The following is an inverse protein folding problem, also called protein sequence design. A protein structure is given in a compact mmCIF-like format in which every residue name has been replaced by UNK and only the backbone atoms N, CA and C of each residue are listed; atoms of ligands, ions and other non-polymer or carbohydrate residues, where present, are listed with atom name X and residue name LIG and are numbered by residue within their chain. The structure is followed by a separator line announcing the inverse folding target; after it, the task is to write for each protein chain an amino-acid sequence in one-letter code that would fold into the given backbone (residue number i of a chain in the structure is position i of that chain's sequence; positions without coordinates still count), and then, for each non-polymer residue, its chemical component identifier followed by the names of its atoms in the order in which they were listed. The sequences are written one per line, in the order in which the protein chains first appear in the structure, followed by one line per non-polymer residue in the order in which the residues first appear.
data_IF_883939429154
#
_entry.id   IF_883939429154
#
_cell.length_a   1.000
_cell.length_b   1.000
_cell.length_c   1.000
_cell.angle_alpha   90.00
_cell.angle_beta   90.00
_cell.angle_gamma   90.00
#
_symmetry.space_group_name_H-M   'P 1'
#
loop_
_entity.id
_entity.type
_entity.pdbx_description
1 polymer ?
#
# COMPACT_ATOMS: atom_id res chain seq x y z
N UNK A 1 -9.33 13.34 -2.60
CA UNK A 1 -8.14 12.84 -1.78
C UNK A 1 -8.67 11.52 -1.35
N UNK A 2 -7.89 10.23 -1.42
CA UNK A 2 -8.21 9.00 -1.23
C UNK A 2 -7.04 8.59 -0.36
N UNK A 3 -7.67 7.73 0.96
CA UNK A 3 -6.38 6.98 1.99
C UNK A 3 -7.50 5.78 1.96
N UNK A 4 -5.85 4.62 2.40
CA UNK A 4 -5.92 3.67 2.18
C UNK A 4 -5.65 2.83 3.48
N UNK A 5 -5.60 1.35 4.13
CA UNK A 5 -4.97 1.01 5.21
C UNK A 5 -3.91 0.15 4.85
N UNK A 6 -2.93 -0.01 5.10
CA UNK A 6 -1.08 -1.05 4.15
C UNK A 6 -1.31 -1.84 5.18
N UNK A 7 -1.14 -3.04 4.99
CA UNK A 7 -0.90 -4.22 6.08
C UNK A 7 0.89 -4.77 5.45
N UNK A 8 1.35 -5.21 6.68
CA UNK A 8 2.59 -5.74 6.09
C UNK A 8 1.78 -7.03 5.24
N UNK A 9 2.67 -7.80 4.40
CA UNK A 9 2.09 -9.57 4.30
C UNK A 9 2.61 -10.40 5.25
N UNK A 10 1.23 -11.14 5.00
CA UNK A 10 1.10 -11.97 6.15
C UNK A 10 0.58 -11.85 7.57
N UNK A 11 0.39 -10.51 8.08
CA UNK A 11 -0.57 -9.68 8.85
C UNK A 11 -1.68 -9.11 8.55
N UNK A 12 -3.02 -8.77 9.63
CA UNK A 12 -4.02 -7.94 9.66
C UNK A 12 -4.01 -7.14 11.17
N UNK A 13 -2.56 -7.08 11.17
CA UNK A 13 -2.75 -6.26 12.19
C UNK A 13 -1.88 -5.04 12.53
N UNK A 14 -1.97 -3.70 12.95
CA UNK A 14 -1.14 -2.66 13.25
C UNK A 14 -0.80 -2.07 11.45
N UNK A 15 -1.58 -1.87 10.94
CA UNK A 15 -1.96 -1.27 9.57
C UNK A 15 -1.56 0.56 9.77
N UNK A 16 -1.20 0.88 8.56
CA UNK A 16 -0.67 2.23 8.52
C UNK A 16 -1.70 2.58 7.87
N UNK A 17 -2.09 3.80 8.19
CA UNK A 17 -3.53 4.55 6.87
C UNK A 17 -2.75 5.49 6.64
N UNK A 18 -2.62 5.47 5.19
CA UNK A 18 -1.83 6.56 3.85
C UNK A 18 -2.85 6.86 3.08
N UNK A 19 -2.08 8.06 2.57
CA UNK A 19 -2.97 8.84 1.68
C UNK A 19 -2.02 8.29 0.23
N UNK A 20 -3.39 8.48 -1.02
CA UNK A 20 -2.79 8.19 -1.72
C UNK A 20 -1.96 9.22 -2.71
N UNK A 21 -1.16 9.29 -3.35
CA UNK A 21 -1.18 10.42 -4.58
C UNK A 21 0.32 9.87 -5.16
N UNK A 22 0.23 10.56 -6.43
CA UNK A 22 1.51 10.45 -7.04
C UNK A 22 1.54 9.14 -8.23
N UNK A 23 2.40 8.30 -7.97
CA UNK A 23 2.35 7.04 -8.82
C UNK A 23 2.92 6.40 -7.87
N UNK A 24 2.43 4.61 -8.38
CA UNK A 24 2.71 3.49 -7.54
C UNK A 24 3.69 3.56 -7.18
N UNK A 25 5.16 3.83 -7.35
CA UNK A 25 6.50 4.03 -6.64
C UNK A 25 6.40 5.12 -5.46
N UNK A 26 5.39 6.22 -5.33
CA UNK A 26 5.71 7.42 -4.44
C UNK A 26 4.95 6.52 -2.78
N UNK A 27 3.84 5.67 -3.59
CA UNK A 27 2.90 4.76 -2.06
C UNK A 27 3.83 3.70 -1.57
N UNK A 28 4.55 2.81 -2.93
CA UNK A 28 5.61 1.95 -2.27
C UNK A 28 6.84 2.74 -0.86
N UNK A 29 7.22 3.71 -1.67
CA UNK A 29 8.18 4.43 -0.77
C UNK A 29 7.86 4.75 0.05
N UNK A 30 6.45 5.45 0.48
CA UNK A 30 5.44 5.62 1.66
C UNK A 30 5.34 4.57 2.46
N UNK A 31 4.51 3.43 1.84
CA UNK A 31 4.56 2.12 2.43
C UNK A 31 6.00 1.41 3.22
N UNK A 32 6.97 1.59 2.21
CA UNK A 32 8.38 1.29 2.91
C UNK A 32 8.80 2.22 4.18
N UNK A 33 8.54 3.61 4.24
CA UNK A 33 8.64 4.33 5.49
C UNK A 33 8.05 4.20 6.89
N UNK A 34 7.02 3.95 6.31
CA UNK A 34 6.01 3.98 7.66
C UNK A 34 5.60 2.23 8.20
N UNK A 35 6.10 1.36 7.55
CA UNK A 35 6.43 -0.14 7.59
C UNK A 35 7.61 -0.75 7.70
N UNK A 36 7.92 0.36 8.07
CA UNK A 36 9.96 -0.23 8.44
C UNK A 36 10.45 -1.50 7.82
N UNK A 37 9.91 -1.41 6.10
CA UNK A 37 10.38 -2.48 5.27
C UNK A 37 10.54 -2.41 3.94
N UNK A 38 10.85 -2.80 2.77
CA UNK A 38 11.27 -2.94 1.72
C UNK A 38 10.54 -3.04 0.96
N UNK A 39 9.35 -2.35 0.70
CA UNK A 39 7.93 -2.76 0.19
C UNK A 39 8.04 -2.57 -1.77
N UNK A 40 7.95 -3.42 -2.11
CA UNK A 40 8.05 -3.67 -3.88
C UNK A 40 6.63 -3.49 -4.76
N UNK A 41 5.50 -4.48 -3.98
CA UNK A 41 4.72 -5.08 -4.51
C UNK A 41 3.32 -4.63 -3.58
N UNK A 42 2.28 -4.22 -4.32
CA UNK A 42 1.21 -3.91 -3.76
C UNK A 42 -0.33 -5.00 -3.96
N UNK A 43 -1.11 -5.52 -3.21
CA UNK A 43 -2.31 -6.08 -3.10
C UNK A 43 -3.42 -5.92 -2.33
N UNK A 44 -4.67 -6.04 -2.90
CA UNK A 44 -5.60 -5.58 -2.45
C UNK A 44 -6.15 -7.33 -1.24
N UNK A 45 -7.30 -6.64 -0.92
CA UNK A 45 -7.90 -7.93 -0.04
C UNK A 45 -7.90 -9.51 -0.66
N UNK A 46 -7.77 -9.27 -1.35
CA UNK A 46 -8.45 -10.63 -2.96
C UNK A 46 -7.40 -11.88 -3.11
N UNK A 47 -6.01 -10.67 -2.56
CA UNK A 47 -4.99 -10.94 -3.49
C UNK A 47 -4.22 -10.73 -4.88
N UNK A 48 -5.17 -10.12 -6.12
CA UNK A 48 -5.11 -9.21 -6.66
C UNK A 48 -4.03 -8.33 -6.52
N UNK A 49 -3.19 -8.20 -7.70
CA UNK A 49 -1.68 -7.40 -7.75
C UNK A 49 -2.71 -6.08 -8.21
N UNK A 50 -2.00 -4.67 -7.39
CA UNK A 50 -2.02 -3.40 -7.67
C UNK A 50 -1.03 -2.75 -8.46
N UNK A 51 -0.94 -2.61 -9.97
CA UNK A 51 0.28 -2.46 -10.47
C UNK A 51 -0.26 -1.03 -10.70
N UNK A 52 -1.29 0.02 -10.88
CA UNK A 52 -1.42 0.87 -11.15
C UNK A 52 -2.46 1.64 -9.97
N UNK A 53 -2.38 2.64 -9.21
CA UNK A 53 -2.87 3.12 -8.83
C UNK A 53 -4.64 3.51 -8.53
N UNK A 54 -4.86 3.56 -9.86
CA UNK A 54 -6.26 3.82 -10.34
C UNK A 54 -7.66 2.57 -9.56
N UNK A 55 -6.43 1.37 -9.87
CA UNK A 55 -7.39 0.22 -9.37
C UNK A 55 -7.75 0.23 -7.82
N UNK A 56 -6.71 1.00 -6.97
CA UNK A 56 -7.27 0.92 -5.71
C UNK A 56 -8.78 2.12 -5.43
N UNK A 57 -9.50 1.38 -4.37
CA UNK A 57 -10.87 1.74 -4.86
C UNK A 57 -11.20 2.52 -3.19
#
# INVERSE_FOLDING_TARGET
MRRVTLFINGTSKNGKVVAVYGTLSDLLSVASNKLGIKASCLYNGKGGLIDDIALIR
#
